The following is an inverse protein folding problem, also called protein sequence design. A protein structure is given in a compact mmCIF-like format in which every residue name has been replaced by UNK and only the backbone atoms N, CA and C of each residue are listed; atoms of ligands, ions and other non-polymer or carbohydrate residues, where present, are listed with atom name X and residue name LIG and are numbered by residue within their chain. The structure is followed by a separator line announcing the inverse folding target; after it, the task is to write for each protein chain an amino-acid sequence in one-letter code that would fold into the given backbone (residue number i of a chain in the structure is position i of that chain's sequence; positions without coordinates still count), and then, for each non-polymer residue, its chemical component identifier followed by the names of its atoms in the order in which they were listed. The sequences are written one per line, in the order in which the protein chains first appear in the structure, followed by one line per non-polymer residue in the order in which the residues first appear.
data_IF_859284392554
#
_entry.id   IF_859284392554
#
_cell.length_a   1.000
_cell.length_b   1.000
_cell.length_c   1.000
_cell.angle_alpha   90.00
_cell.angle_beta   90.00
_cell.angle_gamma   90.00
#
_symmetry.space_group_name_H-M   'P 1'
#
loop_
_entity.id
_entity.type
_entity.pdbx_description
1 polymer ?
#
# COMPACT_ATOMS: atom_id res chain seq x y z
N UNK A 1 42.55 -4.88 36.04
CA UNK A 1 41.46 -5.51 36.87
C UNK A 1 39.81 -5.25 36.51
N UNK A 2 39.84 -3.79 36.38
CA UNK A 2 38.26 -3.87 35.80
C UNK A 2 37.25 -4.43 34.66
N UNK A 3 38.60 -4.27 33.37
CA UNK A 3 38.23 -4.64 32.24
C UNK A 3 38.36 -6.15 31.95
N UNK A 4 39.10 -6.87 33.39
CA UNK A 4 38.79 -8.45 33.51
C UNK A 4 37.50 -9.13 33.91
N UNK A 5 37.16 -8.05 34.87
CA UNK A 5 36.05 -8.32 35.53
C UNK A 5 34.37 -8.11 34.25
N UNK A 6 34.65 -6.93 33.52
CA UNK A 6 33.81 -6.58 32.97
C UNK A 6 33.62 -7.85 32.00
N UNK A 7 34.88 -8.19 31.27
CA UNK A 7 34.89 -9.44 30.53
C UNK A 7 34.00 -10.72 30.91
N UNK A 8 34.78 -10.95 32.24
CA UNK A 8 34.28 -12.19 32.88
C UNK A 8 32.61 -12.33 33.37
N UNK A 9 31.89 -10.71 33.37
CA UNK A 9 30.54 -10.88 33.62
C UNK A 9 29.37 -10.99 32.21
N UNK A 10 30.36 -10.26 30.82
CA UNK A 10 30.06 -10.48 29.75
C UNK A 10 29.87 -11.88 29.34
N UNK A 11 31.07 -12.56 29.64
CA UNK A 11 30.91 -13.89 29.16
C UNK A 11 30.19 -15.10 30.08
N UNK A 12 30.27 -14.60 31.42
CA UNK A 12 28.80 -15.45 32.01
C UNK A 12 27.79 -15.12 31.85
N UNK A 13 27.54 -14.34 31.34
CA UNK A 13 26.26 -13.66 31.04
C UNK A 13 25.53 -14.46 29.71
N UNK A 14 26.26 -14.43 28.98
CA UNK A 14 26.11 -15.00 27.41
C UNK A 14 26.10 -16.51 27.33
N UNK A 15 27.17 -17.06 28.59
CA UNK A 15 26.82 -18.50 28.73
C UNK A 15 25.50 -19.04 29.57
N UNK A 16 24.96 -17.91 30.10
CA UNK A 16 23.25 -18.33 30.82
C UNK A 16 22.72 -17.84 30.10
N UNK A 17 22.64 -16.74 29.01
CA UNK A 17 21.74 -16.76 27.95
C UNK A 17 21.65 -17.89 26.79
N UNK A 18 22.80 -18.51 26.49
CA UNK A 18 22.93 -19.29 25.73
C UNK A 18 22.58 -20.71 26.31
N UNK A 19 22.52 -21.45 27.56
CA UNK A 19 22.27 -22.34 28.12
C UNK A 19 20.74 -21.87 28.56
N UNK A 20 20.09 -21.05 28.94
CA UNK A 20 18.39 -20.38 28.92
C UNK A 20 17.77 -20.65 27.74
N UNK A 21 18.68 -20.40 26.19
CA UNK A 21 17.65 -20.08 25.02
C UNK A 21 17.96 -21.50 24.17
N UNK A 22 18.99 -22.61 24.67
CA UNK A 22 19.46 -23.97 24.03
C UNK A 22 18.14 -24.82 23.74
N UNK A 23 17.51 -24.85 24.90
CA UNK A 23 16.43 -25.84 25.08
C UNK A 23 15.15 -24.67 24.56
N UNK A 24 15.02 -23.70 24.37
CA UNK A 24 13.99 -22.96 24.08
C UNK A 24 13.71 -23.64 22.50
N UNK A 25 14.46 -23.45 21.94
CA UNK A 25 14.83 -24.49 20.49
C UNK A 25 14.52 -25.68 20.56
N UNK A 26 14.81 -26.77 21.48
CA UNK A 26 14.19 -27.84 21.62
C UNK A 26 12.89 -28.13 21.94
N UNK A 27 12.51 -27.41 22.58
CA UNK A 27 10.86 -27.07 22.68
C UNK A 27 9.49 -26.55 21.91
N UNK A 28 10.81 -26.08 20.91
CA UNK A 28 10.07 -25.64 20.02
C UNK A 28 9.05 -24.03 20.02
N UNK A 29 9.79 -23.25 21.27
CA UNK A 29 9.20 -22.15 22.01
C UNK A 29 10.53 -20.68 21.26
N UNK A 30 9.53 -20.14 20.64
CA UNK A 30 9.95 -18.84 19.99
C UNK A 30 9.73 -17.72 20.34
N UNK A 31 10.17 -16.55 20.86
CA UNK A 31 10.01 -14.96 20.67
C UNK A 31 9.46 -14.23 19.55
N UNK A 32 7.62 -13.98 19.63
CA UNK A 32 7.41 -13.33 18.54
C UNK A 32 7.31 -12.11 18.95
N UNK A 33 7.23 -11.05 18.26
CA UNK A 33 6.86 -8.93 18.68
C UNK A 33 5.65 -9.38 17.25
N UNK A 34 5.03 -8.24 18.34
CA UNK A 34 3.46 -8.35 17.45
C UNK A 34 3.00 -6.72 18.05
N UNK A 35 2.22 -6.48 16.82
CA UNK A 35 2.19 -4.83 16.77
C UNK A 35 0.51 -4.52 16.08
N UNK A 36 -0.05 -3.40 16.50
CA UNK A 36 -0.72 -3.04 15.70
C UNK A 36 -2.13 -4.23 15.62
N UNK A 37 -3.16 -4.22 14.90
CA UNK A 37 -4.42 -4.96 14.74
C UNK A 37 -4.10 -6.31 15.47
N UNK A 38 -3.10 -7.09 15.51
CA UNK A 38 -2.94 -8.46 15.77
C UNK A 38 -2.83 -8.26 17.12
N UNK A 39 -2.27 -7.86 17.61
CA UNK A 39 -1.55 -7.18 19.23
C UNK A 39 -3.45 -6.90 19.46
N UNK A 40 -4.38 -6.36 19.38
CA UNK A 40 -5.23 -5.75 20.21
C UNK A 40 -6.34 -6.83 19.73
N UNK A 41 -6.02 -7.52 18.52
CA UNK A 41 -7.46 -9.01 18.61
C UNK A 41 -6.74 -10.06 19.85
N UNK A 42 -5.46 -10.34 19.95
CA UNK A 42 -4.91 -11.01 20.87
C UNK A 42 -4.88 -10.81 22.45
N UNK A 43 -4.84 -9.43 22.41
CA UNK A 43 -5.12 -8.85 23.85
C UNK A 43 -6.28 -8.42 24.55
N UNK A 44 -7.86 -8.33 23.46
CA UNK A 44 -8.98 -9.09 23.99
C UNK A 44 -9.20 -10.68 24.82
N UNK A 45 -7.97 -11.33 24.26
CA UNK A 45 -8.04 -13.08 24.89
C UNK A 45 -7.29 -13.09 26.23
N UNK A 46 -6.75 -12.07 26.62
CA UNK A 46 -5.84 -12.29 27.47
C UNK A 46 -6.53 -11.98 29.07
N UNK A 47 -6.62 -13.39 29.81
CA UNK A 47 -7.06 -13.20 31.07
C UNK A 47 -6.29 -12.86 32.34
N UNK A 48 -4.75 -12.73 32.21
CA UNK A 48 -4.47 -12.50 33.27
C UNK A 48 -3.24 -11.46 32.62
N UNK A 49 -2.93 -10.31 33.74
CA UNK A 49 -2.07 -9.70 33.69
C UNK A 49 -1.44 -8.59 34.35
N UNK A 50 0.00 -8.41 34.25
CA UNK A 50 0.72 -7.44 35.34
C UNK A 50 0.05 -6.34 36.24
N UNK A 51 -0.56 -5.99 34.94
CA UNK A 51 -1.35 -4.24 35.28
C UNK A 51 -2.84 -4.44 34.41
N UNK A 52 -3.78 -3.81 34.66
CA UNK A 52 -5.21 -3.49 34.06
C UNK A 52 -4.81 -1.72 33.88
N UNK A 53 -5.23 -1.32 32.80
CA UNK A 53 -5.67 0.14 32.79
C UNK A 53 -6.84 -0.31 31.24
N UNK A 54 -7.78 0.68 32.24
CA UNK A 54 -9.26 0.34 31.81
C UNK A 54 -9.71 -0.26 31.06
N UNK A 55 -9.82 -1.56 31.48
CA UNK A 55 -9.39 -3.26 31.13
C UNK A 55 -8.77 -3.68 30.03
N UNK A 56 -7.81 -2.76 29.32
CA UNK A 56 -7.00 -3.02 28.40
C UNK A 56 -6.01 -3.51 29.79
N UNK A 57 -5.00 -5.03 29.54
CA UNK A 57 -3.82 -5.63 30.02
C UNK A 57 -2.30 -4.80 29.28
N UNK A 58 -1.71 -4.37 30.52
CA UNK A 58 -0.45 -3.83 30.22
C UNK A 58 0.68 -4.61 31.14
N UNK A 59 2.13 -4.07 30.54
CA UNK A 59 3.45 -4.86 31.43
C UNK A 59 3.09 -6.37 31.03
N UNK A 60 3.41 -7.50 32.12
CA UNK A 60 3.31 -8.96 31.85
C UNK A 60 2.03 -9.67 31.74
N UNK A 61 2.22 -10.54 30.59
CA UNK A 61 0.95 -11.26 30.10
C UNK A 61 1.10 -12.77 30.34
N UNK A 62 -0.01 -13.48 31.04
CA UNK A 62 0.38 -15.34 31.02
C UNK A 62 -1.01 -15.78 30.53
N UNK A 63 -0.70 -16.72 29.73
CA UNK A 63 -1.34 -17.70 29.33
C UNK A 63 -0.71 -19.24 29.71
N UNK A 64 -1.76 -19.93 29.62
CA UNK A 64 -1.10 -21.53 29.67
C UNK A 64 -0.40 -22.28 29.15
N UNK A 65 -0.01 -21.47 27.45
CA UNK A 65 0.41 -21.58 26.36
C UNK A 65 1.79 -20.73 26.13
N UNK A 66 1.43 -19.26 27.02
CA UNK A 66 2.39 -18.09 26.37
C UNK A 66 2.44 -17.84 27.92
N UNK A 67 3.68 -17.00 28.05
CA UNK A 67 3.86 -15.63 27.96
C UNK A 67 4.50 -14.50 27.89
N UNK A 68 4.26 -13.41 28.24
CA UNK A 68 4.54 -12.39 27.32
C UNK A 68 4.76 -10.95 28.21
N UNK A 69 5.42 -10.17 27.04
CA UNK A 69 5.66 -8.23 27.70
C UNK A 69 4.87 -7.32 26.83
N UNK A 70 4.04 -6.69 27.31
CA UNK A 70 3.40 -4.99 26.76
C UNK A 70 4.66 -4.24 26.74
N UNK A 71 5.01 -3.63 25.81
CA UNK A 71 5.55 -2.42 25.96
C UNK A 71 5.12 -1.46 25.40
N UNK A 72 4.72 -0.11 26.07
CA UNK A 72 4.24 0.67 25.59
C UNK A 72 5.70 2.08 25.51
N UNK A 73 5.64 2.80 24.22
CA UNK A 73 6.87 3.42 23.65
C UNK A 73 5.58 4.56 23.91
N UNK A 74 5.99 5.41 24.40
CA UNK A 74 5.85 6.94 24.43
C UNK A 74 6.47 7.68 23.75
N UNK A 75 5.58 8.09 22.67
CA UNK A 75 6.45 8.69 21.42
C UNK A 75 6.84 10.18 21.83
N UNK A 76 7.93 10.80 21.42
CA UNK A 76 8.32 11.84 21.77
C UNK A 76 7.32 13.27 20.97
N UNK A 77 7.17 14.37 21.61
CA UNK A 77 6.41 15.06 21.81
C UNK A 77 5.41 15.72 20.54
N UNK A 78 5.34 14.70 19.14
CA UNK A 78 4.73 15.14 18.40
C UNK A 78 4.02 14.37 17.16
N UNK A 79 3.15 13.21 18.17
CA UNK A 79 2.69 11.96 17.39
C UNK A 79 1.85 11.87 18.86
N UNK A 80 0.38 12.17 18.68
CA UNK A 80 -0.32 11.79 19.79
C UNK A 80 -0.75 10.63 19.67
N UNK A 81 -0.33 9.62 20.04
CA UNK A 81 -0.55 8.10 20.08
C UNK A 81 0.58 7.03 21.32
N UNK A 82 -0.47 6.58 22.05
CA UNK A 82 0.99 5.77 22.28
C UNK A 82 0.92 4.74 21.62
N UNK A 83 1.94 4.01 21.04
CA UNK A 83 1.90 2.90 20.22
C UNK A 83 2.57 1.87 20.76
N UNK A 84 1.94 0.01 21.55
CA UNK A 84 1.90 -0.81 21.95
C UNK A 84 2.60 -1.77 21.54
N UNK A 85 3.79 -2.28 21.90
CA UNK A 85 4.17 -3.86 21.32
C UNK A 85 4.25 -4.68 22.17
N UNK A 86 4.04 -6.19 21.63
CA UNK A 86 3.84 -6.97 22.91
C UNK A 86 5.25 -8.36 21.95
N UNK A 87 5.76 -8.41 23.17
CA UNK A 87 6.77 -9.38 23.13
C UNK A 87 6.31 -10.76 23.49
N UNK A 88 5.64 -11.95 22.47
CA UNK A 88 5.55 -12.86 23.26
C UNK A 88 6.19 -14.56 22.83
N UNK A 89 6.24 -15.19 23.95
CA UNK A 89 7.35 -16.21 24.25
C UNK A 89 6.35 -17.36 24.30
N UNK A 90 5.80 -18.14 23.09
CA UNK A 90 5.09 -19.41 23.18
C UNK A 90 5.73 -20.47 21.99
N UNK A 91 5.05 -21.17 21.94
CA UNK A 91 5.51 -22.52 20.51
C UNK A 91 4.67 -21.65 18.95
N UNK A 92 5.48 -22.09 18.14
CA UNK A 92 5.27 -22.14 16.72
C UNK A 92 3.80 -22.32 16.32
N UNK A 93 3.19 -23.20 17.21
CA UNK A 93 2.02 -24.19 16.74
C UNK A 93 0.86 -23.11 17.49
N UNK A 94 1.00 -22.85 18.67
CA UNK A 94 0.46 -22.11 19.34
C UNK A 94 0.41 -20.71 18.51
N UNK A 95 1.23 -19.83 18.28
CA UNK A 95 1.65 -18.66 17.46
C UNK A 95 0.71 -18.67 15.99
N UNK A 96 1.36 -19.47 15.54
CA UNK A 96 -0.05 -19.55 14.28
C UNK A 96 -1.63 -20.20 14.51
N UNK A 97 -1.86 -20.68 15.10
CA UNK A 97 -3.09 -21.05 15.98
C UNK A 97 -4.16 -19.91 16.41
N UNK A 98 -3.12 -19.19 17.08
CA UNK A 98 -3.89 -18.00 17.83
C UNK A 98 -3.82 -16.64 17.83
N UNK A 99 -2.67 -16.32 16.91
CA UNK A 99 -2.23 -15.02 16.57
C UNK A 99 -1.48 -14.62 15.18
N UNK A 100 -1.09 -15.50 14.72
CA UNK A 100 -1.03 -16.07 12.80
C UNK A 100 -2.85 -15.64 12.54
N UNK A 101 -3.14 -14.67 12.20
CA UNK A 101 -4.30 -14.84 12.16
C UNK A 101 -4.87 -15.88 10.71
N UNK A 102 -5.10 -16.52 11.53
CA UNK A 102 -5.47 -17.66 10.25
C UNK A 102 -6.79 -16.86 9.01
N UNK A 103 -6.31 -16.80 8.22
CA UNK A 103 -7.48 -16.14 6.95
C UNK A 103 -8.39 -17.63 7.18
N UNK A 104 -9.29 -17.03 8.27
CA UNK A 104 -10.54 -18.10 8.21
C UNK A 104 -11.64 -17.20 7.43
N UNK A 105 -12.04 -18.00 6.46
CA UNK A 105 -13.11 -17.56 5.51
C UNK A 105 -14.79 -17.97 6.75
N UNK A 106 -14.77 -16.84 7.06
CA UNK A 106 -15.71 -16.38 8.31
C UNK A 106 -16.00 -14.97 8.36
N UNK A 107 -16.69 -14.68 7.92
CA UNK A 107 -17.61 -13.17 7.80
C UNK A 107 -16.50 -12.24 8.31
N UNK A 108 -15.94 -11.92 7.12
CA UNK A 108 -14.94 -10.51 6.74
C UNK A 108 -13.18 -11.04 5.81
N UNK A 109 -14.32 -11.31 4.33
CA UNK A 109 -13.33 -11.32 3.25
C UNK A 109 -12.12 -10.59 3.63
N UNK A 110 -11.00 -11.14 3.86
CA UNK A 110 -9.40 -10.42 4.00
C UNK A 110 -9.44 -9.98 2.54
N UNK A 111 -9.86 -8.33 2.38
CA UNK A 111 -9.97 -7.47 1.17
C UNK A 111 -8.70 -8.01 0.40
N UNK A 112 -8.03 -8.74 -0.46
CA UNK A 112 -6.70 -9.17 -1.63
C UNK A 112 -6.85 -8.00 -2.15
N UNK A 113 -7.58 -6.64 -1.95
CA UNK A 113 -7.66 -5.39 -2.56
C UNK A 113 -7.00 -4.38 -1.41
N UNK A 114 -5.74 -3.24 -1.27
CA UNK A 114 -4.79 -2.66 -0.72
C UNK A 114 -5.09 -1.51 -1.27
N UNK A 115 -6.12 -0.59 -0.78
CA UNK A 115 -6.28 0.79 -1.27
C UNK A 115 -5.15 1.18 -0.35
N UNK A 116 -4.31 2.42 -1.11
CA UNK A 116 -3.47 3.18 -0.35
C UNK A 116 -3.82 4.61 -0.63
N UNK A 117 -4.90 5.08 0.65
CA UNK A 117 -5.47 6.61 1.29
C UNK A 117 -4.32 7.62 0.93
N UNK A 118 -4.63 8.79 0.00
CA UNK A 118 -3.22 9.83 0.63
C UNK A 118 -3.67 10.85 1.40
N UNK A 119 -2.71 10.64 2.19
CA UNK A 119 -2.99 11.72 3.86
C UNK A 119 -1.45 12.58 3.88
N UNK A 120 -2.30 13.95 4.63
CA UNK A 120 -0.98 14.64 5.41
C UNK A 120 -0.99 16.24 4.05
N UNK A 121 -0.38 16.76 4.18
CA UNK A 121 -0.16 18.37 3.21
C UNK A 121 1.16 17.27 2.53
N UNK A 122 1.85 18.72 2.03
CA UNK A 122 2.58 18.59 0.94
C UNK A 122 4.00 18.88 1.80
N UNK A 123 4.49 18.82 2.73
CA UNK A 123 4.93 18.44 3.38
C UNK A 123 5.63 17.21 3.93
N UNK A 124 4.70 16.30 3.95
CA UNK A 124 4.98 15.34 4.82
C UNK A 124 3.45 14.43 4.10
N UNK A 125 3.96 14.70 2.94
CA UNK A 125 2.47 13.36 1.98
C UNK A 125 3.16 11.71 2.41
N UNK A 126 1.49 11.42 2.47
CA UNK A 126 2.11 9.84 3.09
C UNK A 126 0.88 8.88 2.39
N UNK A 127 0.92 7.66 2.07
CA UNK A 127 -0.07 6.72 1.18
C UNK A 127 -0.61 5.54 2.58
N UNK A 128 -1.13 5.72 2.62
CA UNK A 128 -1.31 4.74 4.23
C UNK A 128 -2.40 3.56 4.07
N UNK A 129 -1.76 2.33 3.34
CA UNK A 129 -2.67 1.11 3.19
C UNK A 129 -3.75 0.85 4.14
N UNK A 130 -5.00 0.57 3.48
CA UNK A 130 -6.10 0.16 4.34
C UNK A 130 -6.95 -0.86 3.22
N UNK A 131 -7.29 -2.21 3.90
CA UNK A 131 -7.58 -3.06 3.12
C UNK A 131 -8.94 -2.68 2.43
N UNK A 132 -9.33 -2.85 1.72
CA UNK A 132 -10.76 -2.55 0.60
C UNK A 132 -11.65 -3.98 0.01
N UNK A 133 -13.07 -3.75 0.25
CA UNK A 133 -13.90 -4.45 -0.63
C UNK A 133 -14.58 -3.47 -1.88
N UNK A 134 -14.45 -3.68 -3.07
CA UNK A 134 -15.34 -3.05 -3.62
C UNK A 134 -16.74 -4.08 -3.78
N UNK A 135 -18.00 -3.18 -3.58
CA UNK A 135 -19.06 -4.03 -4.17
C UNK A 135 -19.04 -4.68 -5.34
N UNK A 136 -19.98 -6.01 -5.16
CA UNK A 136 -20.20 -6.69 -7.00
C UNK A 136 -21.22 -5.93 -6.99
N UNK A 137 -20.92 -5.19 -8.10
CA UNK A 137 -22.13 -4.54 -9.23
C UNK A 137 -22.21 -5.21 -10.39
N UNK A 138 -23.17 -5.01 -11.27
CA UNK A 138 -23.35 -5.61 -12.74
C UNK A 138 -22.06 -4.54 -13.61
N UNK A 139 -21.69 -5.18 -14.10
CA UNK A 139 -20.75 -4.62 -15.28
C UNK A 139 -21.54 -4.48 -16.97
N UNK A 140 -21.57 -3.51 -16.91
CA UNK A 140 -22.03 -3.19 -18.34
C UNK A 140 -21.02 -3.84 -19.23
N UNK A 141 -21.67 -3.68 -20.45
CA UNK A 141 -20.27 -4.26 -21.57
C UNK A 141 -19.73 -3.59 -22.47
N UNK A 142 -19.43 -2.43 -22.34
CA UNK A 142 -18.55 -1.41 -22.62
C UNK A 142 -17.13 -1.54 -21.37
N UNK A 143 -17.32 -1.54 -20.10
CA UNK A 143 -16.91 -1.64 -18.87
C UNK A 143 -15.91 -3.09 -19.25
N UNK A 144 -16.63 -4.32 -19.07
CA UNK A 144 -15.80 -5.22 -19.22
C UNK A 144 -15.25 -5.20 -20.76
N UNK A 145 -15.66 -5.26 -21.62
CA UNK A 145 -14.46 -4.86 -23.00
C UNK A 145 -13.18 -4.51 -22.79
N UNK A 146 -13.61 -3.29 -22.28
CA UNK A 146 -12.43 -2.08 -21.66
C UNK A 146 -11.72 -2.86 -20.83
N UNK A 147 -12.09 -3.09 -19.77
CA UNK A 147 -11.46 -4.24 -18.48
C UNK A 147 -10.48 -5.22 -19.41
N UNK A 148 -10.96 -6.19 -20.07
CA UNK A 148 -10.45 -7.26 -21.01
C UNK A 148 -9.24 -6.59 -22.51
N UNK A 149 -9.47 -5.46 -22.62
CA UNK A 149 -8.58 -5.16 -23.41
C UNK A 149 -7.46 -4.37 -22.42
N UNK A 150 -7.13 -3.94 -21.57
CA UNK A 150 -6.29 -3.40 -20.93
C UNK A 150 -5.71 -4.86 -19.85
N UNK A 151 -6.39 -5.98 -19.28
CA UNK A 151 -5.91 -7.07 -18.91
C UNK A 151 -4.95 -7.49 -20.06
N UNK A 152 -5.23 -7.98 -21.53
CA UNK A 152 -5.07 -8.57 -22.80
C UNK A 152 -3.16 -7.52 -22.64
N UNK A 153 -3.78 -6.44 -22.78
CA UNK A 153 -1.85 -5.93 -22.68
C UNK A 153 -1.00 -6.09 -21.76
N UNK A 154 -1.82 -5.84 -20.39
CA UNK A 154 -1.11 -5.88 -18.99
C UNK A 154 -0.29 -6.89 -18.75
N UNK A 155 -0.84 -8.14 -19.71
CA UNK A 155 -0.68 -9.88 -19.26
C UNK A 155 0.67 -9.96 -20.44
N UNK A 156 0.71 -9.08 -21.56
CA UNK A 156 1.85 -8.97 -22.54
C UNK A 156 3.10 -8.24 -22.03
N UNK A 157 2.87 -7.33 -21.67
CA UNK A 157 3.26 -6.37 -21.25
C UNK A 157 4.61 -6.15 -19.71
N UNK A 158 3.56 -6.78 -18.89
CA UNK A 158 3.69 -6.52 -17.35
C UNK A 158 3.34 -5.00 -16.67
N UNK A 159 2.85 -3.92 -17.90
CA UNK A 159 2.53 -2.66 -17.40
C UNK A 159 1.69 -2.14 -19.08
N UNK A 160 0.54 -1.08 -18.20
CA UNK A 160 -0.24 -0.54 -19.56
C UNK A 160 -0.56 0.66 -18.61
N UNK A 161 -0.92 1.65 -19.97
CA UNK A 161 -0.87 2.86 -20.10
C UNK A 161 -2.53 3.26 -20.74
N UNK A 162 -3.59 3.63 -20.69
CA UNK A 162 -4.74 3.41 -20.98
C UNK A 162 -5.71 4.83 -20.58
N UNK A 163 -6.19 5.22 -21.43
CA UNK A 163 -7.32 6.63 -21.26
C UNK A 163 -8.62 6.11 -21.68
N UNK A 164 -9.60 6.56 -20.88
CA UNK A 164 -10.49 6.28 -20.89
C UNK A 164 -11.58 7.43 -20.65
N UNK A 165 -12.04 7.66 -22.04
CA UNK A 165 -12.83 9.28 -22.20
C UNK A 165 -14.52 9.10 -22.85
N UNK A 166 -14.93 10.00 -22.69
CA UNK A 166 -16.37 9.74 -22.80
C UNK A 166 -17.13 10.37 -21.92
N UNK A 167 -18.57 10.99 -21.83
CA UNK A 167 -19.43 11.52 -21.40
C UNK A 167 -19.26 11.41 -19.90
N UNK A 168 -19.72 12.31 -18.93
CA UNK A 168 -19.44 12.05 -17.65
C UNK A 168 -20.97 11.29 -17.19
N UNK A 169 -20.71 10.40 -15.93
CA UNK A 169 -21.31 9.39 -16.04
C UNK A 169 -21.83 7.85 -16.61
N UNK A 170 -20.79 7.70 -17.60
CA UNK A 170 -20.46 6.54 -18.37
C UNK A 170 -19.95 5.08 -17.82
N UNK A 171 -19.65 5.49 -16.32
CA UNK A 171 -18.33 4.64 -15.85
C UNK A 171 -17.53 4.52 -15.59
N UNK A 172 -16.79 5.43 -16.42
CA UNK A 172 -15.05 5.12 -16.59
C UNK A 172 -14.44 5.49 -15.41
N UNK A 173 -15.00 5.58 -14.05
CA UNK A 173 -14.26 5.21 -12.83
C UNK A 173 -14.39 3.98 -12.09
N UNK A 174 -15.45 3.46 -12.25
CA UNK A 174 -15.40 1.73 -11.74
C UNK A 174 -15.00 1.27 -12.53
N UNK A 175 -14.68 1.46 -13.86
CA UNK A 175 -14.05 0.34 -14.70
C UNK A 175 -12.77 -0.28 -13.83
N UNK A 176 -12.12 0.93 -13.47
CA UNK A 176 -10.31 1.03 -12.17
C UNK A 176 -11.43 -0.71 -11.36
N UNK A 177 -12.17 -0.14 -10.75
CA UNK A 177 -12.96 -1.36 -9.51
C UNK A 177 -13.31 -2.69 -10.28
N UNK A 178 -13.44 -2.98 -11.15
CA UNK A 178 -13.77 -3.84 -12.01
C UNK A 178 -12.29 -4.81 -12.45
N UNK A 179 -11.81 -3.83 -13.21
CA UNK A 179 -10.00 -4.12 -13.08
C UNK A 179 -9.42 -4.84 -11.75
N UNK A 180 -9.43 -4.14 -10.50
CA UNK A 180 -9.29 -4.68 -9.39
C UNK A 180 -9.85 -5.89 -9.02
N UNK A 181 -11.12 -6.50 -9.26
CA UNK A 181 -11.77 -7.71 -9.05
C UNK A 181 -11.18 -8.91 -10.18
N UNK A 182 -11.09 -7.89 -11.12
CA UNK A 182 -10.67 -9.27 -12.65
C UNK A 182 -9.28 -9.65 -11.86
N UNK A 183 -8.29 -8.57 -11.73
CA UNK A 183 -7.13 -9.60 -11.14
C UNK A 183 -7.21 -10.08 -10.45
N UNK A 184 -7.95 -10.21 -9.53
CA UNK A 184 -7.75 -11.12 -8.13
C UNK A 184 -8.29 -12.55 -8.49
N UNK A 185 -8.72 -12.76 -9.52
CA UNK A 185 -9.09 -13.86 -10.20
C UNK A 185 -7.72 -14.80 -10.69
N UNK A 186 -6.42 -14.20 -10.63
CA UNK A 186 -5.36 -14.38 -10.69
C UNK A 186 -4.15 -14.23 -10.38
N UNK A 187 -4.07 -12.85 -9.64
CA UNK A 187 -3.33 -12.03 -8.57
C UNK A 187 -3.72 -12.85 -7.39
N UNK A 188 -2.13 -12.95 -6.46
CA UNK A 188 -2.78 -13.08 -4.73
C UNK A 188 -3.13 -11.42 -4.23
N UNK A 189 -2.76 -10.23 -4.61
CA UNK A 189 -3.91 -9.10 -4.02
C UNK A 189 -3.33 -7.85 -5.49
N UNK A 190 -3.88 -7.10 -4.91
CA UNK A 190 -3.86 -5.69 -5.83
C UNK A 190 -3.88 -4.66 -4.89
N UNK A 191 -2.56 -3.14 -5.44
CA UNK A 191 -3.02 -2.35 -4.89
C UNK A 191 -3.51 -1.18 -5.72
N UNK A 192 -4.72 -0.32 -4.67
CA UNK A 192 -5.29 0.51 -5.74
C UNK A 192 -5.35 2.21 -5.05
N UNK A 193 -4.89 3.07 -5.88
CA UNK A 193 -4.65 4.30 -5.77
C UNK A 193 -5.41 4.90 -6.63
N UNK A 194 -6.39 5.75 -6.27
CA UNK A 194 -7.24 7.26 -7.17
C UNK A 194 -6.84 8.93 -7.01
N UNK A 195 -5.81 8.52 -5.80
CA UNK A 195 -5.72 9.63 -5.33
C UNK A 195 -4.62 10.39 -5.45
N UNK A 196 -3.52 10.26 -6.34
CA UNK A 196 -2.07 10.27 -6.67
C UNK A 196 -2.51 11.44 -7.97
N UNK A 197 -1.70 12.64 -7.23
CA UNK A 197 -2.38 13.66 -8.28
C UNK A 197 -0.35 14.39 -8.74
N UNK A 198 0.02 14.13 -9.93
CA UNK A 198 1.76 14.48 -10.25
C UNK A 198 1.82 15.78 -10.67
N UNK A 199 0.77 16.34 -10.50
CA UNK A 199 0.71 18.12 -10.91
C UNK A 199 0.65 18.66 -9.28
N UNK A 200 -0.01 18.26 -8.26
CA UNK A 200 0.34 18.54 -6.79
C UNK A 200 2.16 18.83 -6.43
N UNK A 201 1.98 19.61 -5.54
CA UNK A 201 3.43 19.59 -4.49
C UNK A 201 3.65 18.43 -3.62
N UNK A 202 4.61 17.98 -3.99
CA UNK A 202 5.28 16.93 -2.97
C UNK A 202 4.67 15.50 -3.62
N UNK A 203 3.64 15.60 -3.99
CA UNK A 203 3.19 13.97 -4.79
C UNK A 203 4.21 13.60 -6.16
N UNK A 204 4.84 12.92 -5.55
CA UNK A 204 6.24 12.04 -6.34
C UNK A 204 5.90 10.92 -6.15
N UNK A 205 5.49 10.09 -7.92
CA UNK A 205 5.33 8.66 -8.41
C UNK A 205 6.47 8.13 -7.92
N UNK A 206 7.59 8.27 -7.76
CA UNK A 206 8.36 7.49 -7.29
C UNK A 206 8.41 6.68 -5.92
N UNK A 207 8.08 7.99 -5.35
CA UNK A 207 8.14 7.50 -3.31
C UNK A 207 6.93 6.91 -3.25
N UNK A 208 5.73 6.71 -4.47
CA UNK A 208 4.47 5.96 -4.51
C UNK A 208 4.90 4.93 -4.50
N UNK A 209 5.26 4.65 -5.51
CA UNK A 209 6.09 3.30 -6.82
C UNK A 209 6.70 2.46 -5.31
N UNK A 210 7.65 2.81 -4.83
CA UNK A 210 8.99 2.36 -3.66
C UNK A 210 8.11 1.87 -2.77
N UNK A 211 7.16 2.87 -1.91
CA UNK A 211 6.25 2.70 -0.94
C UNK A 211 5.44 1.10 -1.39
N UNK A 212 4.60 1.31 -2.25
CA UNK A 212 3.79 0.44 -2.59
C UNK A 212 4.88 -1.00 -2.95
N UNK A 213 5.39 -0.90 -3.68
CA UNK A 213 6.68 -2.20 -4.09
C UNK A 213 5.69 -3.60 -4.70
N UNK A 214 5.34 -2.92 -6.30
CA UNK A 214 4.35 -3.65 -6.70
C UNK A 214 5.34 -5.07 -7.66
N UNK A 215 4.64 -6.40 -7.57
CA UNK A 215 5.29 -7.49 -7.97
C UNK A 215 4.05 -7.88 -9.00
N UNK A 216 4.53 -8.94 -10.01
CA UNK A 216 3.49 -9.56 -10.94
C UNK A 216 2.67 -10.28 -10.04
N UNK A 217 2.48 -10.86 -8.50
CA UNK A 217 1.77 -11.34 -7.53
C UNK A 217 0.65 -10.05 -7.09
N UNK A 218 1.11 -9.22 -6.92
CA UNK A 218 0.72 -8.25 -6.46
C UNK A 218 1.00 -6.55 -7.46
N UNK A 219 0.22 -6.46 -8.42
CA UNK A 219 -0.17 -5.22 -9.80
C UNK A 219 -0.51 -4.31 -8.70
N UNK A 220 0.06 -3.12 -9.09
CA UNK A 220 -0.43 -1.59 -8.66
C UNK A 220 -1.16 -1.19 -9.86
N UNK A 221 -2.84 -1.16 -9.40
CA UNK A 221 -3.85 0.07 -10.30
C UNK A 221 -3.69 1.28 -10.45
N UNK A 222 -3.30 2.53 -10.66
CA UNK A 222 -3.39 3.56 -10.31
C UNK A 222 -4.24 4.68 -11.18
N UNK A 223 -5.23 5.13 -11.10
CA UNK A 223 -6.14 6.21 -11.27
C UNK A 223 -5.59 7.45 -11.29
N UNK A 224 -5.63 8.00 -12.50
CA UNK A 224 -5.76 9.58 -12.51
C UNK A 224 -7.69 10.30 -13.05
N UNK A 225 -7.52 10.61 -12.42
CA UNK A 225 -9.31 11.61 -12.89
C UNK A 225 -8.96 12.57 -13.52
N UNK A 226 -10.04 12.77 -14.38
CA UNK A 226 -10.14 14.01 -15.10
C UNK A 226 -9.07 14.83 -15.62
N UNK A 227 -7.99 14.02 -15.85
CA UNK A 227 -6.85 14.51 -16.58
C UNK A 227 -6.66 15.96 -17.26
N UNK A 228 -7.49 16.03 -17.79
CA UNK A 228 -7.74 16.95 -19.23
C UNK A 228 -7.59 18.64 -18.25
N UNK A 229 -8.82 18.52 -17.48
CA UNK A 229 -8.15 19.46 -16.26
C UNK A 229 -6.95 20.17 -16.30
N UNK A 230 -5.81 18.78 -15.73
CA UNK A 230 -4.93 19.27 -15.30
C UNK A 230 -3.56 19.22 -16.34
N UNK A 231 -3.94 18.76 -17.70
CA UNK A 231 -3.47 19.15 -18.95
C UNK A 231 -3.08 20.29 -19.28
N UNK A 232 -4.37 20.98 -19.18
CA UNK A 232 -5.40 22.42 -19.87
C UNK A 232 -4.42 23.29 -18.74
N UNK A 233 -4.22 22.91 -17.69
CA UNK A 233 -3.84 24.46 -16.58
C UNK A 233 -1.86 23.82 -17.07
N UNK A 234 -1.44 22.75 -17.03
CA UNK A 234 -0.37 22.84 -17.20
C UNK A 234 0.34 23.52 -18.54
N UNK A 235 -0.66 23.22 -19.68
CA UNK A 235 -0.57 23.66 -21.17
C UNK A 235 -0.58 25.24 -21.22
N UNK A 236 -1.12 25.54 -20.26
CA UNK A 236 -1.46 27.00 -20.44
C UNK A 236 -0.46 27.40 -19.43
N UNK A 237 0.22 27.42 -18.91
CA UNK A 237 1.50 27.43 -18.04
C UNK A 237 1.11 28.04 -16.67
N UNK A 238 -0.68 27.57 -16.06
CA UNK A 238 -1.53 28.06 -14.50
C UNK A 238 -0.99 26.92 -13.73
N UNK A 239 -0.17 26.06 -13.94
CA UNK A 239 0.41 25.39 -12.58
C UNK A 239 1.17 26.34 -11.80
N UNK A 240 0.19 26.88 -10.23
CA UNK A 240 0.86 27.36 -9.62
C UNK A 240 2.54 27.16 -9.16
N UNK A 241 3.61 27.64 -8.84
CA UNK A 241 5.04 27.33 -8.16
C UNK A 241 4.86 27.83 -7.27
N UNK A 242 5.47 27.46 -5.98
CA UNK A 242 6.14 27.91 -4.82
C UNK A 242 7.35 27.48 -5.11
N UNK A 243 8.18 28.65 -4.53
CA UNK A 243 9.71 28.06 -5.01
C UNK A 243 10.48 27.23 -3.94
N UNK A 244 10.06 26.75 -2.49
CA UNK A 244 9.86 25.65 -1.49
C UNK A 244 9.54 24.38 -1.91
N UNK A 245 8.66 24.28 -2.58
CA UNK A 245 7.74 22.90 -2.91
C UNK A 245 8.10 22.66 -4.75
N UNK A 246 8.74 20.96 -4.37
CA UNK A 246 8.85 20.95 -6.28
C UNK A 246 7.31 20.42 -6.51
N UNK A 247 6.72 20.96 -7.66
CA UNK A 247 5.85 19.78 -7.68
C UNK A 247 6.23 19.20 -9.53
N UNK A 248 6.18 17.74 -9.04
CA UNK A 248 6.53 16.74 -10.06
C UNK A 248 6.63 16.73 -11.59
N UNK A 249 5.31 17.52 -12.12
CA UNK A 249 4.94 17.61 -13.34
C UNK A 249 4.25 19.09 -13.22
N UNK A 250 4.65 19.77 -14.39
CA UNK A 250 4.20 21.63 -13.94
C UNK A 250 4.67 22.02 -15.68
N UNK A 251 5.26 21.46 -16.49
CA UNK A 251 5.41 21.58 -17.96
C UNK A 251 4.94 19.95 -18.95
N UNK A 252 5.06 20.67 -20.47
CA UNK A 252 5.20 19.37 -21.29
C UNK A 252 6.06 18.70 -20.87
N UNK A 253 7.09 18.86 -20.87
CA UNK A 253 8.30 18.08 -20.92
C UNK A 253 8.38 17.11 -19.61
N UNK A 254 8.06 17.61 -18.57
CA UNK A 254 7.88 17.11 -17.58
C UNK A 254 6.75 15.58 -17.15
N UNK A 255 5.34 16.14 -18.09
CA UNK A 255 4.27 15.13 -18.43
C UNK A 255 5.38 14.21 -19.33
N UNK A 256 5.30 14.84 -20.33
CA UNK A 256 6.11 13.73 -21.46
C UNK A 256 7.03 12.55 -20.90
N UNK A 257 8.18 13.24 -20.22
CA UNK A 257 9.15 12.14 -19.88
C UNK A 257 8.44 11.30 -18.65
N UNK A 258 7.60 11.45 -17.68
CA UNK A 258 6.79 10.60 -17.07
C UNK A 258 6.06 9.64 -17.41
N UNK A 259 5.38 9.69 -18.68
CA UNK A 259 5.13 9.01 -19.47
C UNK A 259 5.79 7.98 -20.12
N UNK A 260 7.10 8.48 -20.52
CA UNK A 260 8.05 7.96 -21.13
C UNK A 260 8.99 6.75 -20.56
N UNK A 261 9.07 7.12 -19.10
CA UNK A 261 9.54 6.20 -18.36
C UNK A 261 8.74 4.72 -17.97
N UNK A 262 7.21 4.87 -18.41
CA UNK A 262 6.35 3.73 -18.18
C UNK A 262 7.14 2.86 -19.76
N UNK A 263 7.46 3.43 -21.05
CA UNK A 263 7.40 2.82 -22.20
C UNK A 263 8.76 2.38 -22.09
N UNK A 264 10.01 2.68 -21.31
CA UNK A 264 11.53 2.11 -21.03
C UNK A 264 11.23 1.38 -20.09
N UNK A 265 9.73 0.88 -19.38
CA UNK A 265 10.18 -0.24 -18.54
C UNK A 265 10.53 0.21 -17.43
N UNK A 266 10.59 1.04 -16.79
CA UNK A 266 11.66 1.54 -15.67
C UNK A 266 10.00 1.05 -13.96
N UNK A 267 8.51 0.87 -14.52
CA UNK A 267 8.07 0.83 -13.64
C UNK A 267 7.02 -0.25 -14.30
N UNK A 268 7.64 -1.62 -13.94
CA UNK A 268 6.69 -3.27 -13.86
C UNK A 268 5.59 -3.21 -13.23
N UNK A 269 4.63 -3.96 -13.48
CA UNK A 269 2.99 -4.40 -12.85
C UNK A 269 2.55 -3.70 -11.97
N UNK A 270 2.46 -2.49 -13.18
CA UNK A 270 1.81 -0.85 -13.33
C UNK A 270 0.61 -1.28 -14.19
N UNK A 271 -1.08 -0.97 -13.90
CA UNK A 271 -1.96 -0.40 -14.81
C UNK A 271 -2.33 0.91 -14.91
N UNK A 272 -1.96 2.10 -15.43
CA UNK A 272 -1.85 3.30 -15.13
C UNK A 272 -3.52 3.95 -16.29
N UNK A 273 -4.70 3.90 -15.53
CA UNK A 273 -5.79 4.47 -15.92
C UNK A 273 -5.98 6.29 -16.12
N UNK A 274 -6.16 6.62 -17.11
CA UNK A 274 -6.10 8.02 -17.08
C UNK A 274 -8.06 8.18 -17.47
N UNK A 275 -8.69 9.30 -16.60
CA UNK A 275 -9.94 9.18 -17.18
C UNK A 275 -9.73 10.83 -17.87
N UNK A 276 -10.79 11.16 -18.69
CA UNK A 276 -11.13 12.20 -18.95
C UNK A 276 -13.03 12.53 -19.70
N UNK A 277 -13.14 14.01 -19.65
CA UNK A 277 -14.65 13.99 -19.86
C UNK A 277 -14.83 14.05 -21.46
N UNK A 278 -13.47 14.89 -22.18
CA UNK A 278 -13.37 14.92 -23.26
C UNK A 278 -13.21 13.89 -24.22
N UNK A 279 -13.52 14.21 -25.32
CA UNK A 279 -13.10 13.47 -26.86
C UNK A 279 -11.97 13.11 -27.02
N UNK A 280 -11.47 11.71 -27.77
CA UNK A 280 -9.86 11.48 -27.93
C UNK A 280 -9.16 12.79 -28.73
N UNK A 281 -9.78 13.51 -29.47
CA UNK A 281 -9.37 14.49 -30.31
C UNK A 281 -8.87 15.94 -29.70
N UNK A 282 -9.29 15.63 -28.23
CA UNK A 282 -8.82 17.21 -27.16
C UNK A 282 -7.75 17.06 -26.90
N UNK A 283 -7.23 15.62 -26.41
CA UNK A 283 -5.26 16.16 -26.51
C UNK A 283 -4.37 16.28 -27.42
N UNK A 284 -4.84 15.84 -28.85
CA UNK A 284 -3.98 15.98 -30.00
C UNK A 284 -4.14 17.18 -30.53
N UNK A 285 -5.31 17.83 -30.45
CA UNK A 285 -5.77 19.52 -30.84
C UNK A 285 -5.11 20.46 -29.94
N UNK A 286 -4.26 19.96 -28.58
CA UNK A 286 -3.78 21.13 -27.65
C UNK A 286 -2.37 20.58 -28.16
N UNK A 287 -1.64 19.32 -27.80
CA UNK A 287 -0.55 18.91 -28.97
C UNK A 287 -0.60 17.44 -28.58
N UNK A 288 -0.37 17.03 -29.87
CA UNK A 288 0.01 15.42 -30.07
C UNK A 288 0.75 14.65 -29.24
N UNK A 289 1.79 15.35 -28.48
CA UNK A 289 2.88 14.70 -28.16
C UNK A 289 2.81 14.10 -26.63
N UNK A 290 1.27 14.59 -25.86
CA UNK A 290 0.72 14.23 -24.78
C UNK A 290 -0.04 13.10 -24.70
N UNK A 291 -0.76 12.63 -25.49
CA UNK A 291 -1.02 10.93 -25.39
C UNK A 291 -0.88 10.16 -26.80
N UNK A 292 0.20 10.63 -27.22
CA UNK A 292 1.06 9.59 -28.32
C UNK A 292 0.97 8.46 -28.25
N UNK A 293 1.30 7.50 -29.46
CA UNK A 293 1.07 6.08 -28.91
C UNK A 293 3.37 5.64 -28.52
N UNK A 294 3.11 4.85 -27.76
CA UNK A 294 4.15 4.76 -26.73
C UNK A 294 4.11 5.29 -25.19
N UNK A 295 2.96 6.35 -26.08
CA UNK A 295 2.92 6.61 -24.23
C UNK A 295 1.60 6.64 -23.58
N UNK A 296 0.50 6.22 -24.65
CA UNK A 296 -0.51 5.63 -23.88
C UNK A 296 -0.89 4.43 -24.84
N UNK A 297 -1.23 3.13 -24.07
CA UNK A 297 -1.17 1.66 -25.43
C UNK A 297 -2.21 1.98 -26.00
N UNK A 298 -3.77 2.44 -25.02
CA UNK A 298 -4.72 2.10 -25.15
C UNK A 298 -5.52 3.49 -25.39
N UNK A 299 -6.56 4.09 -26.19
CA UNK A 299 -7.53 4.98 -25.76
C UNK A 299 -8.95 4.13 -26.03
N UNK A 300 -9.55 4.38 -24.86
CA UNK A 300 -10.84 3.79 -24.73
C UNK A 300 -12.68 4.54 -24.84
N UNK A 301 -13.14 4.69 -25.88
CA UNK A 301 -14.27 5.48 -25.57
C UNK A 301 -15.34 4.58 -24.38
N UNK A 302 -16.04 5.62 -24.16
CA UNK A 302 -17.07 5.43 -23.25
C UNK A 302 -18.84 5.90 -23.37
#
# INVERSE_FOLDING_TARGET
MLAAFIFLISTTFVIIWSILFLPLNFINLKIYKISGKRMNIFLKKVKLASIWTNDDPDGWIFGKYYVGYIHTVTGNQQSEGETKDLYILCSNDFYKNNIELKETNEEGRSSNITYYEREGSYWRLMYNPRPINFPKKPIRENQAKAVKSILDIFNSKDYVISLLHGRAGTGKSMTAQYLCQELLNTKKSVSFVDSFNPFEYGDNFVNLYTRINPTQDKPLVLMLEEIDENIVKMHSGKIEQKLEMPIPIKNKSDWNSFLDKFDRELYPHIILIMTTNKNKEFFDELDPSYMRLGRVDIKIEF
#
